data_IF_814420363954
#
_entry.id   IF_814420363954
#
_cell.length_a   1.000
_cell.length_b   1.000
_cell.length_c   1.000
_cell.angle_alpha   90.00
_cell.angle_beta   90.00
_cell.angle_gamma   90.00
#
_symmetry.space_group_name_H-M   'P 1'
#
loop_
_entity.id
_entity.type
_entity.pdbx_description
1 polymer ?
#
# COMPACT_ATOMS: atom_id res chain seq x y z
N UNK A 1 -31.52 -6.15 8.96
CA UNK A 1 -29.98 -7.29 8.55
C UNK A 1 -29.95 -6.94 7.30
N UNK A 2 -28.92 -6.39 6.90
CA UNK A 2 -28.71 -5.59 5.69
C UNK A 2 -27.44 -6.77 4.81
N UNK A 3 -28.22 -7.28 3.71
CA UNK A 3 -27.24 -8.77 3.14
C UNK A 3 -26.03 -8.16 2.66
N UNK A 4 -25.36 -9.03 2.71
CA UNK A 4 -23.70 -8.61 2.25
C UNK A 4 -23.53 -9.57 0.74
N UNK A 5 -23.78 -8.72 -0.55
CA UNK A 5 -23.85 -8.61 -1.85
C UNK A 5 -22.21 -8.55 -2.07
N UNK A 6 -21.88 -9.46 -2.75
CA UNK A 6 -20.68 -10.32 -3.29
C UNK A 6 -20.77 -9.02 -5.01
N UNK A 7 -20.52 -8.44 -5.23
CA UNK A 7 -20.81 -7.70 -6.49
C UNK A 7 -19.23 -8.00 -7.26
N UNK A 8 -19.30 -9.08 -8.19
CA UNK A 8 -18.08 -8.69 -9.27
C UNK A 8 -17.64 -7.95 -9.93
N UNK A 9 -16.17 -7.14 -10.52
CA UNK A 9 -16.42 -6.23 -11.06
C UNK A 9 -16.03 -6.66 -12.61
N UNK A 10 -16.53 -5.72 -13.69
CA UNK A 10 -16.70 -4.60 -13.55
C UNK A 10 -18.35 -5.16 -13.25
N UNK A 11 -19.18 -4.02 -12.42
CA UNK A 11 -20.85 -4.03 -12.79
C UNK A 11 -20.97 -4.05 -14.25
N UNK A 12 -22.27 -5.35 -14.42
CA UNK A 12 -22.62 -5.46 -15.52
C UNK A 12 -23.96 -3.83 -16.16
N UNK A 13 -23.73 -3.31 -17.10
CA UNK A 13 -25.05 -2.19 -17.37
C UNK A 13 -26.45 -2.90 -17.47
N UNK A 14 -27.48 -2.08 -17.54
CA UNK A 14 -28.86 -2.84 -17.47
C UNK A 14 -29.01 -3.92 -18.71
N UNK A 15 -29.45 -4.86 -18.42
CA UNK A 15 -29.59 -6.21 -19.54
C UNK A 15 -31.29 -6.17 -19.68
N UNK A 16 -31.23 -4.76 -21.14
CA UNK A 16 -32.46 -5.11 -21.63
C UNK A 16 -33.49 -6.24 -21.86
N UNK A 17 -32.92 -7.27 -21.96
CA UNK A 17 -33.30 -8.53 -22.30
C UNK A 17 -34.06 -8.96 -21.73
N UNK A 18 -34.04 -9.05 -20.38
CA UNK A 18 -35.13 -9.91 -19.21
C UNK A 18 -35.38 -8.54 -18.42
N UNK A 19 -37.00 -9.21 -17.95
CA UNK A 19 -37.53 -8.63 -16.78
C UNK A 19 -36.70 -7.87 -15.38
N UNK A 20 -37.08 -6.61 -15.20
CA UNK A 20 -36.54 -6.18 -13.99
C UNK A 20 -36.41 -7.54 -12.67
N UNK A 21 -37.51 -8.70 -12.81
CA UNK A 21 -37.15 -9.71 -11.80
C UNK A 21 -36.08 -10.59 -11.66
N UNK A 22 -35.74 -10.48 -13.41
CA UNK A 22 -34.90 -11.42 -13.79
C UNK A 22 -33.37 -11.10 -14.36
N UNK A 23 -33.06 -9.61 -13.86
CA UNK A 23 -31.86 -9.15 -13.77
C UNK A 23 -30.54 -10.25 -12.85
N UNK A 24 -29.96 -10.19 -13.74
CA UNK A 24 -28.67 -10.81 -13.47
C UNK A 24 -28.64 -9.78 -11.92
N UNK A 25 -27.67 -10.70 -10.93
CA UNK A 25 -27.20 -9.55 -9.73
C UNK A 25 -26.52 -8.67 -9.52
N UNK A 26 -25.55 -8.93 -10.64
CA UNK A 26 -24.64 -8.19 -11.60
C UNK A 26 -25.04 -6.53 -12.14
N UNK A 27 -26.32 -6.51 -12.63
CA UNK A 27 -27.07 -5.07 -13.39
C UNK A 27 -28.07 -4.55 -12.34
N UNK A 28 -27.61 -3.41 -12.07
CA UNK A 28 -28.15 -2.46 -11.66
C UNK A 28 -28.61 -1.25 -12.50
N UNK A 29 -30.19 -0.82 -11.90
CA UNK A 29 -30.77 0.34 -12.59
C UNK A 29 -30.36 1.62 -12.35
N UNK A 30 -28.83 1.54 -11.26
CA UNK A 30 -28.18 2.77 -10.84
C UNK A 30 -27.54 3.27 -11.81
N UNK A 31 -26.99 2.24 -12.90
CA UNK A 31 -25.86 2.60 -14.13
C UNK A 31 -26.69 3.58 -14.92
N UNK A 32 -27.21 3.93 -14.42
CA UNK A 32 -28.22 5.25 -15.43
C UNK A 32 -27.23 6.49 -15.25
N UNK A 33 -26.30 6.50 -16.63
CA UNK A 33 -25.32 7.54 -16.95
C UNK A 33 -24.48 6.56 -17.76
N UNK A 34 -24.38 6.23 -18.68
CA UNK A 34 -23.83 5.60 -19.97
C UNK A 34 -24.55 5.20 -21.42
N UNK A 35 -25.39 6.57 -21.63
CA UNK A 35 -26.17 7.01 -23.14
C UNK A 35 -24.63 7.56 -24.14
N UNK A 36 -24.39 6.93 -25.14
CA UNK A 36 -23.43 6.97 -26.39
C UNK A 36 -24.85 8.42 -26.96
N UNK A 37 -23.77 9.28 -27.36
CA UNK A 37 -24.25 10.30 -28.14
C UNK A 37 -23.85 9.86 -29.42
N UNK A 38 -23.11 9.29 -29.32
CA UNK A 38 -22.80 8.71 -30.66
C UNK A 38 -22.59 7.11 -31.31
N UNK A 39 -23.75 7.10 -32.44
CA UNK A 39 -24.41 5.44 -32.36
C UNK A 39 -23.40 4.43 -33.71
N UNK A 40 -22.14 5.36 -33.92
CA UNK A 40 -21.28 5.03 -34.84
C UNK A 40 -19.91 4.51 -35.26
N UNK A 41 -19.46 4.93 -33.95
CA UNK A 41 -18.44 4.14 -33.41
C UNK A 41 -18.29 3.46 -32.08
N UNK A 42 -19.32 2.95 -31.64
CA UNK A 42 -19.82 1.69 -30.56
C UNK A 42 -18.38 1.69 -29.48
N UNK A 43 -17.90 2.44 -28.90
CA UNK A 43 -16.56 2.63 -28.14
C UNK A 43 -16.51 3.74 -26.91
N UNK A 44 -17.68 3.82 -26.61
CA UNK A 44 -17.59 4.27 -25.12
C UNK A 44 -18.39 4.09 -24.40
N UNK A 45 -17.49 2.95 -23.92
CA UNK A 45 -17.53 2.27 -22.47
C UNK A 45 -16.66 2.99 -21.05
N UNK A 46 -17.65 3.17 -20.08
CA UNK A 46 -17.21 3.66 -18.68
C UNK A 46 -16.26 2.74 -18.16
N UNK A 47 -15.16 2.90 -18.10
CA UNK A 47 -13.97 1.76 -17.94
C UNK A 47 -12.58 2.18 -18.25
N UNK A 48 -11.66 2.42 -17.24
CA UNK A 48 -10.23 2.20 -18.29
C UNK A 48 -9.81 1.19 -19.41
N UNK A 49 -10.02 1.86 -20.30
CA UNK A 49 -9.50 0.79 -21.78
C UNK A 49 -8.44 0.08 -21.63
N UNK A 50 -8.10 -1.16 -21.72
CA UNK A 50 -6.71 -1.77 -21.67
C UNK A 50 -6.48 -1.05 -22.81
N UNK A 51 -5.44 -0.50 -22.30
CA UNK A 51 -4.70 0.20 -23.82
C UNK A 51 -4.21 -0.94 -25.00
N UNK A 52 -4.45 -0.11 -26.31
CA UNK A 52 -4.20 -1.10 -27.40
C UNK A 52 -2.27 -1.67 -27.59
N UNK A 53 -1.73 -0.53 -26.68
CA UNK A 53 -0.41 -1.24 -26.01
C UNK A 53 -0.44 -1.67 -24.62
N UNK A 54 0.69 -2.47 -24.48
CA UNK A 54 0.69 -2.61 -22.95
C UNK A 54 1.69 -1.61 -22.25
N UNK A 55 1.27 -1.09 -20.76
CA UNK A 55 1.65 0.23 -20.55
C UNK A 55 3.28 -0.57 -19.64
N UNK A 56 3.29 -1.87 -19.91
CA UNK A 56 4.66 -2.72 -18.80
C UNK A 56 5.16 -3.58 -20.46
N UNK A 57 6.38 -3.34 -20.32
CA UNK A 57 7.57 -3.87 -21.25
C UNK A 57 7.71 -5.64 -21.23
N UNK A 58 7.34 -5.74 -19.75
CA UNK A 58 7.16 -7.17 -19.24
C UNK A 58 6.49 -7.51 -18.37
N UNK A 59 6.02 -9.08 -17.89
CA UNK A 59 5.15 -8.92 -16.79
C UNK A 59 5.52 -8.45 -15.31
N UNK A 60 4.30 -7.75 -15.03
CA UNK A 60 4.25 -7.40 -13.82
C UNK A 60 4.03 -7.72 -12.11
N UNK A 61 2.85 -9.52 -12.73
CA UNK A 61 2.75 -10.36 -11.69
C UNK A 61 0.85 -10.24 -11.98
N UNK A 62 0.51 -10.99 -10.76
CA UNK A 62 -0.89 -11.74 -11.01
C UNK A 62 -1.75 -10.25 -10.89
N UNK A 63 -1.62 -9.15 -9.71
CA UNK A 63 -2.07 -8.29 -8.84
C UNK A 63 -1.21 -7.00 -8.61
N UNK A 64 -2.36 -6.16 -9.18
CA UNK A 64 -2.26 -4.72 -9.30
C UNK A 64 -3.11 -4.23 -7.93
N UNK A 65 -1.90 -3.17 -7.30
CA UNK A 65 -2.77 -2.11 -6.26
C UNK A 65 -2.57 -1.07 -6.90
N UNK A 66 -3.93 -0.02 -7.02
CA UNK A 66 -4.11 1.47 -7.28
C UNK A 66 -3.41 1.75 -5.78
N UNK A 67 -2.49 2.79 -5.98
CA UNK A 67 -2.25 3.50 -4.47
C UNK A 67 -2.79 5.07 -4.21
N UNK A 68 -2.60 5.47 -5.33
CA UNK A 68 -3.33 7.10 -4.93
C UNK A 68 -2.43 7.51 -6.35
N UNK A 69 -2.84 8.47 -7.07
CA UNK A 69 -2.69 9.60 -8.50
C UNK A 69 -2.14 10.59 -7.70
N UNK A 70 -0.77 10.50 -8.35
CA UNK A 70 0.02 12.16 -7.78
C UNK A 70 0.20 12.76 -9.08
N UNK A 71 -0.35 14.54 -8.02
CA UNK A 71 -0.31 15.23 -9.09
C UNK A 71 1.31 15.81 -9.71
N UNK A 72 1.87 16.11 -10.20
CA UNK A 72 3.07 16.68 -9.95
C UNK A 72 2.62 18.40 -10.71
N UNK A 73 3.47 18.95 -9.95
CA UNK A 73 3.24 20.77 -11.30
C UNK A 73 4.43 20.79 -11.98
N UNK A 74 4.74 21.03 -12.82
CA UNK A 74 5.20 20.96 -13.81
C UNK A 74 5.64 22.92 -14.27
N UNK A 75 6.84 23.12 -13.79
CA UNK A 75 7.61 24.43 -14.22
C UNK A 75 8.19 24.44 -15.65
N UNK A 76 6.99 24.42 -16.68
CA UNK A 76 7.20 25.05 -18.19
C UNK A 76 6.75 26.09 -18.55
N UNK A 77 7.53 26.83 -19.13
CA UNK A 77 7.61 28.50 -19.59
C UNK A 77 5.99 28.93 -20.07
N UNK A 78 5.38 29.77 -18.88
CA UNK A 78 4.47 30.35 -18.55
C UNK A 78 3.06 29.77 -17.99
N UNK A 79 3.07 28.71 -18.04
CA UNK A 79 1.31 27.98 -17.54
C UNK A 79 1.77 27.13 -16.63
N UNK A 80 0.77 26.89 -15.31
CA UNK A 80 1.07 25.97 -14.11
C UNK A 80 0.53 24.71 -15.37
N UNK A 81 1.40 23.98 -15.80
CA UNK A 81 0.54 22.50 -15.80
C UNK A 81 0.94 21.94 -14.98
N UNK A 82 -0.09 21.23 -14.75
CA UNK A 82 -0.47 19.93 -13.70
C UNK A 82 -0.41 18.89 -14.32
N UNK A 83 0.33 17.78 -14.36
CA UNK A 83 0.34 16.54 -14.66
C UNK A 83 0.32 15.45 -13.85
N UNK A 84 -0.95 15.03 -13.37
CA UNK A 84 -1.29 13.84 -13.00
C UNK A 84 -0.53 11.77 -13.36
N UNK A 85 0.20 11.42 -12.30
CA UNK A 85 0.88 10.24 -12.83
C UNK A 85 0.49 9.60 -12.29
N UNK A 86 -0.12 7.81 -12.20
CA UNK A 86 -0.51 6.92 -11.62
C UNK A 86 1.06 6.50 -10.85
N UNK A 87 0.76 6.15 -9.29
CA UNK A 87 1.16 5.16 -8.52
C UNK A 87 0.68 3.81 -8.59
N UNK A 88 1.28 2.68 -8.66
CA UNK A 88 0.56 1.41 -8.27
C UNK A 88 2.03 0.75 -7.48
N UNK A 89 1.62 -0.69 -6.83
CA UNK A 89 2.41 -1.72 -6.35
C UNK A 89 1.71 -2.74 -7.18
N UNK A 90 2.74 -3.65 -7.14
CA UNK A 90 2.68 -5.59 -7.91
C UNK A 90 4.15 -5.96 -7.40
N UNK A 91 3.46 -7.46 -6.58
CA UNK A 91 5.14 -8.26 -6.78
C UNK A 91 5.79 -7.97 -6.12
N UNK A 92 5.24 -6.17 -4.63
CA UNK A 92 5.97 -6.12 -3.92
C UNK A 92 7.11 -4.82 -4.47
N UNK A 93 7.05 -4.43 -5.64
CA UNK A 93 7.61 -3.72 -6.06
C UNK A 93 6.54 -2.10 -6.94
N UNK A 94 7.06 -1.22 -6.25
CA UNK A 94 6.71 0.37 -6.96
C UNK A 94 6.57 0.56 -8.48
N UNK A 95 5.89 0.83 -9.23
CA UNK A 95 5.59 1.54 -10.86
C UNK A 95 5.16 2.78 -10.53
N UNK A 96 5.73 3.68 -11.53
CA UNK A 96 5.22 5.28 -11.86
C UNK A 96 4.93 5.21 -13.18
N UNK A 97 4.02 5.75 -13.50
CA UNK A 97 3.51 6.36 -14.92
C UNK A 97 4.65 7.21 -15.26
N UNK A 98 4.75 7.47 -16.54
CA UNK A 98 5.77 8.05 -16.94
C UNK A 98 5.25 8.99 -17.88
N UNK A 99 5.18 10.19 -16.83
CA UNK A 99 4.23 11.51 -17.60
C UNK A 99 4.71 11.60 -19.56
N UNK A 100 5.61 11.34 -19.75
CA UNK A 100 5.69 11.41 -21.54
C UNK A 100 5.18 10.27 -22.18
N UNK A 101 4.84 9.62 -22.19
CA UNK A 101 5.31 7.86 -22.61
C UNK A 101 3.68 7.02 -21.99
N UNK A 102 3.24 7.67 -21.01
CA UNK A 102 1.56 6.90 -20.17
C UNK A 102 2.44 5.21 -19.94
N UNK A 103 3.58 5.05 -20.15
CA UNK A 103 4.16 3.94 -19.76
C UNK A 103 4.49 3.83 -18.18
N UNK A 104 3.97 2.55 -17.43
CA UNK A 104 4.40 2.06 -16.20
C UNK A 104 6.34 1.63 -15.93
N UNK A 105 6.88 2.84 -15.55
CA UNK A 105 8.22 2.07 -15.56
C UNK A 105 8.48 1.65 -13.73
N UNK A 106 9.06 0.22 -13.43
CA UNK A 106 9.21 0.26 -12.11
C UNK A 106 10.16 1.30 -11.76
N UNK A 107 9.73 1.72 -10.18
CA UNK A 107 10.64 2.94 -9.21
C UNK A 107 11.89 1.95 -8.49
N UNK A 108 13.61 1.77 -8.92
CA UNK A 108 14.65 1.35 -8.52
C UNK A 108 14.98 1.47 -6.87
N UNK A 109 14.06 0.62 -6.34
CA UNK A 109 14.82 1.08 -4.47
C UNK A 109 14.97 0.06 -4.24
N UNK A 110 15.44 -0.35 -3.06
CA UNK A 110 15.23 -1.70 -2.28
C UNK A 110 14.78 -2.20 -0.99
N UNK A 111 13.38 -0.68 -1.12
CA UNK A 111 12.32 -1.10 -0.22
C UNK A 111 10.95 -1.62 -1.21
N UNK A 112 10.29 -2.92 -0.08
CA UNK A 112 9.35 -3.56 -1.16
C UNK A 112 8.49 -3.35 -0.48
N UNK A 113 7.01 -3.59 -0.97
CA UNK A 113 5.65 -3.04 -0.06
C UNK A 113 5.15 -4.15 0.01
N UNK A 114 4.04 -4.40 0.67
CA UNK A 114 3.59 -6.12 0.74
C UNK A 114 2.54 -5.99 -0.59
N UNK A 115 2.80 -7.33 -0.82
CA UNK A 115 2.21 -7.81 -2.05
C UNK A 115 1.12 -8.38 -1.42
N UNK A 116 0.92 -9.00 -0.21
CA UNK A 116 -0.65 -9.67 0.33
C UNK A 116 -1.64 -8.93 0.61
N UNK A 117 -1.24 -7.55 1.27
CA UNK A 117 -2.33 -6.61 1.96
C UNK A 117 -2.92 -5.36 1.39
N UNK A 118 -4.32 -4.39 1.46
CA UNK A 118 -4.65 -3.67 0.60
C UNK A 118 -3.41 -2.81 1.61
N UNK A 119 -2.80 -1.56 0.55
CA UNK A 119 -1.87 -0.35 1.09
C UNK A 119 -2.78 0.79 0.98
N UNK A 120 -2.44 1.46 2.14
CA UNK A 120 -3.25 2.82 2.22
C UNK A 120 -1.83 4.00 1.60
N UNK A 121 -2.61 5.05 0.97
CA UNK A 121 -1.34 6.36 0.50
C UNK A 121 -2.38 7.24 0.60
N UNK A 122 -1.16 8.52 0.53
CA UNK A 122 -1.93 9.95 0.62
C UNK A 122 -0.79 10.78 0.10
N UNK A 123 -1.21 11.78 -0.80
CA UNK A 123 -0.87 12.78 -1.61
C UNK A 123 -0.16 14.07 -0.60
N UNK A 124 0.90 14.40 -0.39
CA UNK A 124 1.13 15.80 0.63
C UNK A 124 2.41 16.31 -0.41
N UNK A 125 1.75 18.04 -0.77
CA UNK A 125 3.45 18.28 -1.44
C UNK A 125 4.20 17.76 -2.37
N UNK A 126 3.79 17.07 -3.58
CA UNK A 126 4.41 16.68 -4.70
C UNK A 126 5.01 15.39 -4.11
N UNK A 127 4.59 14.44 -2.94
CA UNK A 127 5.55 13.18 -2.11
C UNK A 127 4.14 12.34 -2.12
N UNK A 128 4.41 11.35 -2.26
CA UNK A 128 3.24 10.03 -2.17
C UNK A 128 3.87 9.31 -0.64
N UNK A 129 2.88 9.62 0.54
CA UNK A 129 3.33 8.83 1.38
C UNK A 129 2.62 7.50 1.52
N UNK A 130 3.21 6.08 1.19
CA UNK A 130 2.73 4.74 1.80
C UNK A 130 2.25 4.40 2.78
N UNK A 131 1.58 4.14 3.47
CA UNK A 131 1.41 3.45 4.76
C UNK A 131 1.18 2.08 5.09
N UNK A 132 2.43 1.29 4.09
CA UNK A 132 2.45 -0.33 4.78
C UNK A 132 2.54 -0.76 6.42
N UNK A 133 1.72 -0.61 6.87
CA UNK A 133 2.08 -1.22 8.37
C UNK A 133 1.50 -2.58 8.16
N UNK A 134 2.67 -3.81 8.61
CA UNK A 134 2.37 -5.06 8.72
C UNK A 134 2.03 -5.54 9.62
N UNK A 135 1.10 -6.95 10.21
CA UNK A 135 0.60 -7.28 11.42
C UNK A 135 2.02 -6.79 12.76
N UNK A 136 1.91 -6.60 14.18
CA UNK A 136 2.25 -6.81 14.60
C UNK A 136 3.04 -7.77 15.19
N UNK A 137 4.40 -8.11 15.16
CA UNK A 137 5.25 -9.02 15.81
C UNK A 137 5.01 -9.09 17.53
N UNK A 138 5.57 -8.27 17.85
CA UNK A 138 5.46 -8.32 19.35
C UNK A 138 4.47 -6.75 19.80
N UNK A 139 3.93 -6.30 21.22
CA UNK A 139 3.76 -4.92 21.79
C UNK A 139 4.24 -4.94 23.36
N UNK A 140 4.61 -4.14 23.72
CA UNK A 140 4.64 -4.09 25.33
C UNK A 140 5.02 -2.32 25.97
N UNK A 141 4.44 -2.05 26.78
CA UNK A 141 4.89 -1.21 27.79
C UNK A 141 5.69 -1.43 29.34
N UNK A 142 6.51 -2.52 29.00
CA UNK A 142 7.18 -3.33 29.63
C UNK A 142 8.95 -3.46 28.89
N UNK A 143 9.09 -2.46 28.09
CA UNK A 143 10.53 -3.14 27.69
C UNK A 143 10.99 -2.09 28.03
N UNK A 144 12.61 -3.33 28.04
CA UNK A 144 13.61 -2.51 29.11
C UNK A 144 14.94 -2.55 27.49
N UNK A 145 15.76 -1.20 27.59
CA UNK A 145 16.84 -1.11 26.50
C UNK A 145 18.11 -0.74 27.43
N UNK A 146 18.80 -1.92 27.18
CA UNK A 146 19.92 -1.55 27.34
C UNK A 146 21.10 -1.17 26.34
N UNK A 147 21.90 -0.18 26.38
CA UNK A 147 22.64 -0.06 24.78
C UNK A 147 21.53 -0.65 24.16
N UNK A 148 21.80 -1.15 22.81
CA UNK A 148 21.66 -1.72 21.53
C UNK A 148 20.39 -3.06 21.64
N UNK A 149 20.09 -3.17 22.94
CA UNK A 149 19.22 -4.54 23.14
C UNK A 149 18.12 -4.21 23.91
N UNK A 150 16.85 -4.39 23.15
CA UNK A 150 15.79 -3.94 23.94
C UNK A 150 14.86 -5.90 24.27
N UNK A 151 15.01 -5.78 25.49
CA UNK A 151 14.21 -6.98 26.62
C UNK A 151 13.31 -6.84 26.84
N UNK A 152 11.28 -7.52 26.94
CA UNK A 152 10.63 -7.41 27.57
C UNK A 152 9.97 -8.52 28.94
N UNK A 153 9.72 -8.07 30.07
CA UNK A 153 9.44 -9.67 30.33
C UNK A 153 7.91 -9.86 29.71
N UNK A 154 7.19 -9.90 28.73
CA UNK A 154 6.41 -10.20 28.34
C UNK A 154 6.81 -11.47 27.75
N UNK A 155 8.17 -11.50 27.39
CA UNK A 155 8.79 -12.06 25.32
C UNK A 155 10.17 -12.97 26.54
N UNK A 156 9.44 -13.99 26.91
CA UNK A 156 10.76 -15.06 27.20
C UNK A 156 11.57 -15.62 25.88
N UNK A 157 11.16 -15.26 25.23
CA UNK A 157 11.60 -16.05 23.35
C UNK A 157 11.42 -15.41 22.07
N UNK A 158 12.51 -14.00 22.08
CA UNK A 158 11.78 -13.68 20.52
C UNK A 158 12.27 -14.29 19.21
N UNK A 159 12.52 -15.58 19.57
CA UNK A 159 12.90 -15.94 17.95
C UNK A 159 11.67 -16.82 17.84
N UNK A 160 10.50 -17.50 18.38
CA UNK A 160 9.18 -17.32 17.83
C UNK A 160 8.48 -16.46 17.74
N UNK A 161 8.99 -15.64 17.59
CA UNK A 161 7.56 -14.53 17.29
C UNK A 161 7.76 -14.18 15.73
N UNK A 162 8.63 -14.74 14.77
CA UNK A 162 8.71 -14.92 13.12
C UNK A 162 9.14 -13.50 12.76
N UNK A 163 10.16 -12.48 13.79
CA UNK A 163 10.24 -11.40 13.79
C UNK A 163 12.14 -11.71 12.50
N UNK A 164 11.40 -10.62 11.68
CA UNK A 164 12.36 -10.89 10.35
C UNK A 164 13.43 -9.62 10.30
N UNK A 165 14.61 -9.67 10.17
CA UNK A 165 15.44 -8.82 10.66
C UNK A 165 15.69 -7.71 9.51
N UNK A 166 15.53 -8.21 7.93
CA UNK A 166 15.63 -7.68 6.96
C UNK A 166 14.03 -6.53 6.66
N UNK A 167 12.83 -6.92 7.31
CA UNK A 167 11.35 -6.69 7.13
C UNK A 167 10.78 -6.34 8.50
N UNK A 168 10.99 -6.35 9.64
CA UNK A 168 10.72 -5.71 10.75
C UNK A 168 11.80 -4.81 11.44
N UNK A 169 10.84 -3.72 12.40
CA UNK A 169 12.10 -2.53 13.09
C UNK A 169 11.26 -2.67 14.39
N UNK A 170 11.84 -1.85 15.18
CA UNK A 170 11.62 -1.85 16.37
C UNK A 170 10.91 -0.08 16.73
N UNK A 171 9.86 -0.01 17.11
CA UNK A 171 9.32 1.06 17.16
C UNK A 171 9.11 1.31 18.80
N UNK A 172 9.98 2.96 19.58
CA UNK A 172 9.92 2.83 21.07
C UNK A 172 9.00 3.97 20.57
N UNK A 173 8.33 4.26 21.75
CA UNK A 173 7.83 5.47 21.89
C UNK A 173 7.45 5.94 23.03
N UNK A 174 8.45 5.31 24.26
CA UNK A 174 8.26 6.17 25.19
C UNK A 174 9.29 5.54 26.41
N UNK A 175 10.64 6.26 26.82
CA UNK A 175 10.01 7.42 27.23
C UNK A 175 10.66 8.30 25.83
N UNK A 176 10.72 9.78 26.21
CA UNK A 176 10.96 10.42 25.09
C UNK A 176 12.10 10.43 24.12
N UNK A 177 13.27 10.49 25.13
CA UNK A 177 14.59 10.23 25.06
C UNK A 177 14.97 9.12 24.56
N UNK A 178 14.06 8.06 24.25
CA UNK A 178 14.46 6.59 23.89
C UNK A 178 13.90 6.71 22.48
N UNK A 179 12.20 7.33 21.86
CA UNK A 179 11.51 7.11 21.31
C UNK A 179 12.02 7.62 20.17
N UNK A 180 11.78 6.28 18.95
CA UNK A 180 12.23 6.42 17.76
C UNK A 180 12.07 5.01 17.17
N UNK A 181 12.27 4.77 16.03
CA UNK A 181 12.31 3.62 14.74
C UNK A 181 13.44 3.22 14.46
N UNK A 182 13.84 2.14 15.02
CA UNK A 182 14.92 1.58 15.16
C UNK A 182 15.10 0.03 14.14
N UNK A 183 16.27 -0.17 13.70
CA UNK A 183 16.39 -1.27 12.74
C UNK A 183 17.09 -2.61 13.83
N UNK A 184 16.13 -4.18 12.94
CA UNK A 184 16.75 -5.04 14.58
C UNK A 184 17.85 -5.84 13.34
N UNK A 185 19.34 -5.94 13.90
CA UNK A 185 20.75 -6.10 13.50
C UNK A 185 20.54 -7.67 14.18
N UNK A 186 19.57 -8.46 14.99
CA UNK A 186 19.49 -9.76 15.43
C UNK A 186 18.23 -9.99 16.36
N UNK A 187 17.72 -11.35 16.84
CA UNK A 187 16.83 -12.02 17.04
C UNK A 187 17.02 -12.99 18.10
N UNK A 188 17.14 -13.06 19.44
CA UNK A 188 17.58 -14.20 20.43
C UNK A 188 16.83 -14.44 21.34
N UNK A 189 16.84 -15.75 22.05
CA UNK A 189 15.94 -16.16 23.02
C UNK A 189 15.61 -15.28 24.63
N UNK A 190 16.58 -13.95 24.59
CA UNK A 190 16.48 -13.25 25.50
C UNK A 190 16.32 -11.71 25.10
N UNK A 191 16.40 -11.19 23.88
CA UNK A 191 16.16 -9.79 23.80
C UNK A 191 16.40 -9.84 21.94
N UNK A 192 15.67 -9.02 21.08
CA UNK A 192 16.46 -8.23 20.19
C UNK A 192 17.50 -7.19 20.22
N UNK A 193 18.35 -7.34 19.36
CA UNK A 193 19.59 -6.12 19.21
C UNK A 193 19.04 -5.34 18.15
N UNK A 194 19.07 -4.16 18.25
CA UNK A 194 19.40 -2.91 17.45
C UNK A 194 20.39 -2.85 17.17
N UNK A 195 20.39 -2.16 15.21
CA UNK A 195 21.81 -1.34 14.88
C UNK A 195 22.05 -0.46 15.60
N UNK A 196 21.09 0.38 16.40
CA UNK A 196 21.93 1.90 17.09
C UNK A 196 20.97 1.60 18.87
N UNK A 197 21.66 2.47 19.51
CA UNK A 197 21.36 2.83 20.54
C UNK A 197 20.15 3.62 20.71
N UNK A 198 19.16 3.24 21.49
CA UNK A 198 17.39 4.28 21.84
C UNK A 198 18.76 4.79 23.21
N UNK A 199 19.32 4.43 23.56
CA UNK A 199 19.58 4.95 25.48
C UNK A 199 19.27 3.90 25.93
N UNK A 200 19.86 3.69 27.40
CA UNK A 200 19.65 2.76 28.37
C UNK A 200 18.05 3.46 29.28
N UNK A 201 17.13 2.21 29.20
CA UNK A 201 15.68 2.88 29.74
C UNK A 201 14.89 1.44 30.20
N UNK A 202 13.96 1.79 31.40
CA UNK A 202 13.08 0.78 31.67
C UNK A 202 11.86 1.42 31.46
N UNK A 203 10.60 0.62 31.46
CA UNK A 203 9.36 0.82 31.06
C UNK A 203 8.83 1.11 30.27
N UNK A 204 10.00 0.70 29.29
CA UNK A 204 9.59 1.72 27.83
C UNK A 204 8.04 1.15 26.77
N UNK A 205 7.67 1.33 26.47
CA UNK A 205 6.36 1.56 25.45
C UNK A 205 7.39 0.98 24.04
N UNK A 206 6.66 -0.10 23.50
CA UNK A 206 7.30 -0.71 22.39
C UNK A 206 6.41 -1.61 21.24
N UNK A 207 6.96 -1.69 20.15
CA UNK A 207 5.89 -2.20 19.13
C UNK A 207 7.26 -2.72 18.26
N UNK A 208 6.81 -4.11 18.00
CA UNK A 208 7.67 -4.88 16.64
C UNK A 208 6.87 -4.96 15.45
N UNK A 209 6.74 -4.45 14.49
CA UNK A 209 6.33 -4.12 13.21
C UNK A 209 7.03 -4.21 11.73
N UNK A 210 6.34 -4.55 10.84
CA UNK A 210 6.88 -4.88 9.52
C UNK A 210 7.41 -3.03 8.74
N UNK A 211 8.82 -3.27 8.23
CA UNK A 211 9.34 -1.74 7.62
C UNK A 211 8.92 -1.58 6.61
N UNK A 212 8.62 -0.40 6.02
CA UNK A 212 7.58 -0.16 4.62
C UNK A 212 9.25 -0.47 3.49
#
# INVERSE_FOLDING_TARGET
MAKRMLVVFPPGGLDKKASHRQSKPFATVDCLNVRPTETIDNRTRGGCRPGLESPFTGDPGQSFRFLAPMVLASEEDGAPLSSTMLVISANGNIYSESVSLGTMNQVTTDLTVRDDVLLSAAQNGQKLYIADYGDLRASGTNGVVSGATLDSATYADWTTLGILTDDDVCVISAPEDSAGTFEISSVASGAITLTSSPGDNTDCTFRIERAP
#
